data_IF_047031930048
#
_entry.id   IF_047031930048
#
_cell.length_a   1.000
_cell.length_b   1.000
_cell.length_c   1.000
_cell.angle_alpha   90.00
_cell.angle_beta   90.00
_cell.angle_gamma   90.00
#
_symmetry.space_group_name_H-M   'P 1'
#
loop_
_entity.id
_entity.type
_entity.pdbx_description
1 polymer ?
#
# COMPACT_ATOMS: atom_id res chain seq x y z
N UNK A 1 12.11 -10.74 -0.16
CA UNK A 1 13.21 -9.90 1.02
C UNK A 1 13.71 -8.48 0.49
N UNK A 2 13.89 -8.69 -0.55
CA UNK A 2 14.33 -7.06 -0.92
C UNK A 2 13.57 -5.54 -0.47
N UNK A 3 12.34 -5.98 -1.01
CA UNK A 3 11.32 -5.09 -0.46
C UNK A 3 11.49 -4.26 1.22
N UNK A 4 11.29 -5.41 1.86
CA UNK A 4 12.05 -4.60 3.08
C UNK A 4 12.75 -4.13 3.87
N UNK A 5 14.16 -4.16 3.07
CA UNK A 5 15.14 -3.94 3.34
C UNK A 5 15.16 -2.46 2.69
N UNK A 6 14.94 -2.09 1.45
CA UNK A 6 14.63 -0.82 0.75
C UNK A 6 14.12 0.14 1.23
N UNK A 7 12.34 -0.20 1.70
CA UNK A 7 11.76 0.58 2.50
C UNK A 7 12.38 0.52 3.91
N UNK A 8 12.75 -0.01 4.69
CA UNK A 8 13.76 0.31 5.76
C UNK A 8 14.91 1.28 5.93
N UNK A 9 15.55 1.24 4.70
CA UNK A 9 16.48 2.14 4.60
C UNK A 9 16.10 3.61 4.01
N UNK A 10 14.95 3.54 3.27
CA UNK A 10 14.00 5.05 2.88
C UNK A 10 13.09 5.54 3.75
N UNK A 11 13.13 5.22 4.58
CA UNK A 11 12.77 5.79 5.81
C UNK A 11 13.68 6.68 7.25
N UNK A 12 14.62 5.91 6.90
CA UNK A 12 15.96 6.33 7.83
C UNK A 12 16.40 7.83 6.98
N UNK A 13 15.93 8.40 5.48
CA UNK A 13 16.67 9.20 4.80
C UNK A 13 15.53 10.19 4.65
N UNK A 14 14.13 10.36 5.41
CA UNK A 14 12.90 11.20 5.15
C UNK A 14 12.68 11.72 3.51
N UNK A 15 12.95 10.67 3.29
CA UNK A 15 12.37 11.09 1.72
C UNK A 15 11.22 9.92 1.15
N UNK A 16 10.10 10.27 1.95
CA UNK A 16 9.14 9.57 1.27
C UNK A 16 8.01 9.86 0.22
N UNK A 17 8.75 11.12 -0.25
CA UNK A 17 8.15 10.75 -2.34
C UNK A 17 9.53 9.58 -2.89
N UNK A 18 10.66 9.41 -2.39
CA UNK A 18 11.93 8.31 -3.38
C UNK A 18 11.16 6.84 -2.99
N UNK A 19 10.34 7.10 -1.14
CA UNK A 19 10.02 5.35 -1.19
C UNK A 19 8.97 5.42 -1.79
N UNK A 20 7.59 6.03 -2.77
CA UNK A 20 6.69 5.93 -3.30
C UNK A 20 7.22 5.92 -4.88
N UNK A 21 7.76 6.85 -4.64
CA UNK A 21 8.66 6.70 -6.50
C UNK A 21 9.27 4.99 -6.66
N UNK A 22 9.92 4.24 -5.63
CA UNK A 22 11.08 2.88 -6.02
C UNK A 22 9.65 2.02 -6.01
N UNK A 23 8.18 1.95 -5.02
CA UNK A 23 6.90 1.45 -4.69
C UNK A 23 6.48 1.36 -6.52
N UNK A 24 6.08 2.47 -6.78
CA UNK A 24 5.88 2.53 -8.13
C UNK A 24 6.81 1.57 -9.08
N UNK A 25 7.76 1.95 -9.26
CA UNK A 25 9.00 1.42 -10.00
C UNK A 25 8.54 -0.19 -9.94
N UNK A 26 8.55 -0.54 -9.07
CA UNK A 26 8.61 -1.67 -8.50
C UNK A 26 7.29 -2.55 -8.83
N UNK A 27 5.98 -1.97 -8.78
CA UNK A 27 4.71 -2.51 -8.63
C UNK A 27 4.83 -2.06 -10.55
N UNK A 28 5.42 -1.02 -11.25
CA UNK A 28 5.17 -1.02 -12.77
C UNK A 28 6.42 -2.27 -13.44
N UNK A 29 7.41 -2.03 -12.92
CA UNK A 29 7.92 -3.46 -13.72
C UNK A 29 7.99 -4.47 -13.53
N UNK A 30 7.56 -4.66 -13.04
CA UNK A 30 6.47 -6.25 -12.27
C UNK A 30 5.35 -6.37 -13.16
N UNK A 31 5.00 -6.31 -13.77
CA UNK A 31 3.56 -6.38 -14.56
C UNK A 31 2.32 -7.42 -14.25
N UNK A 32 2.02 -6.69 -12.75
CA UNK A 32 1.05 -7.74 -12.09
C UNK A 32 1.45 -7.97 -10.35
N UNK A 33 3.02 -7.72 -9.87
CA UNK A 33 3.53 -7.95 -8.99
C UNK A 33 2.39 -6.71 -7.95
N UNK A 34 2.02 -7.39 -7.08
CA UNK A 34 1.12 -6.80 -5.92
C UNK A 34 2.27 -7.39 -4.68
N UNK A 35 2.60 -6.41 -3.81
CA UNK A 35 3.40 -6.94 -2.85
C UNK A 35 2.64 -7.21 -1.45
N UNK A 36 3.05 -8.25 -0.91
CA UNK A 36 2.66 -8.30 0.41
C UNK A 36 2.14 -7.36 1.15
N UNK A 37 1.16 -7.70 2.05
CA UNK A 37 0.08 -6.63 2.66
C UNK A 37 1.10 -5.80 3.80
N UNK A 38 2.31 -6.66 4.27
CA UNK A 38 3.23 -6.68 5.70
C UNK A 38 4.20 -5.51 4.64
N UNK A 39 4.58 -5.90 3.67
CA UNK A 39 5.33 -4.42 3.25
C UNK A 39 4.53 -3.54 2.89
N UNK A 40 3.53 -2.89 2.62
CA UNK A 40 2.63 -2.22 2.26
C UNK A 40 2.86 -1.57 3.44
N UNK A 41 2.24 -2.35 5.01
CA UNK A 41 1.87 -2.07 5.94
C UNK A 41 2.84 -0.88 6.08
N UNK A 42 4.51 -1.66 6.41
CA UNK A 42 5.44 -0.73 6.45
C UNK A 42 5.65 0.68 5.62
N UNK A 43 5.66 0.97 4.61
CA UNK A 43 5.68 1.55 3.97
C UNK A 43 4.35 2.88 4.24
N UNK A 44 3.18 2.40 4.63
CA UNK A 44 1.98 3.14 5.06
C UNK A 44 2.48 3.68 6.50
N UNK A 45 2.50 2.87 7.14
CA UNK A 45 2.82 3.70 8.39
C UNK A 45 4.12 4.77 8.61
N UNK A 46 5.10 4.87 8.05
CA UNK A 46 5.98 5.74 7.22
C UNK A 46 5.26 7.05 6.74
N UNK A 47 4.82 6.87 5.96
CA UNK A 47 3.80 8.01 5.02
C UNK A 47 2.84 8.53 6.14
N UNK A 48 2.24 8.31 7.30
CA UNK A 48 1.84 8.40 7.76
C UNK A 48 2.06 9.37 9.01
N UNK A 49 2.87 9.11 9.24
CA UNK A 49 4.05 9.76 10.41
C UNK A 49 4.93 10.97 9.89
N UNK A 50 5.42 10.92 8.47
CA UNK A 50 5.47 11.65 7.44
C UNK A 50 4.58 12.62 7.24
N UNK A 51 3.22 12.65 7.27
CA UNK A 51 2.05 13.49 7.01
C UNK A 51 1.56 13.36 5.60
N UNK A 52 2.37 12.56 5.21
CA UNK A 52 2.34 12.59 3.14
C UNK A 52 0.95 11.87 2.87
N UNK A 53 -0.21 11.96 3.51
CA UNK A 53 -1.19 11.22 3.23
C UNK A 53 -1.64 10.84 1.68
N UNK A 54 -1.69 12.38 0.97
CA UNK A 54 -1.74 12.17 -0.14
C UNK A 54 -0.93 11.05 -1.22
N UNK A 55 0.40 10.36 -0.81
CA UNK A 55 1.10 9.59 -1.23
C UNK A 55 0.27 8.08 -0.85
N UNK A 56 0.02 8.00 0.67
CA UNK A 56 -0.63 7.01 1.19
C UNK A 56 -1.63 7.00 0.14
N UNK A 57 -2.67 7.65 -0.07
CA UNK A 57 -4.05 7.70 -0.84
C UNK A 57 -3.43 7.19 -2.26
N UNK A 58 -2.76 7.85 -3.16
CA UNK A 58 -2.14 7.44 -4.29
C UNK A 58 -1.43 5.70 -4.52
N UNK A 59 -1.00 5.48 -3.22
CA UNK A 59 -0.26 3.79 -3.17
C UNK A 59 -1.38 2.95 -3.35
N UNK A 60 -2.13 3.39 -2.36
CA UNK A 60 -3.66 2.37 -2.19
C UNK A 60 -4.60 2.09 -3.13
N UNK A 61 -4.53 3.23 -4.05
CA UNK A 61 -5.46 3.42 -5.41
C UNK A 61 -4.65 2.53 -6.64
N UNK A 62 -3.28 2.50 -6.40
CA UNK A 62 -2.75 1.94 -7.47
C UNK A 62 -2.42 0.70 -7.41
N UNK A 63 -2.65 0.14 -6.31
CA UNK A 63 -2.76 -1.53 -5.46
C UNK A 63 -4.23 -2.14 -6.07
N UNK A 64 -5.48 -0.96 -5.40
CA UNK A 64 -6.38 -1.68 -5.75
C UNK A 64 -6.78 -1.71 -7.33
N UNK A 65 -6.09 -0.66 -7.78
CA UNK A 65 -6.58 -1.41 -9.47
C UNK A 65 -5.50 -2.45 -9.89
N UNK A 66 -5.02 -2.65 -9.75
CA UNK A 66 -3.49 -3.68 -10.02
C UNK A 66 -4.09 -4.64 -9.71
N UNK A 67 -5.08 -4.93 -8.14
CA UNK A 67 -5.32 -6.40 -7.30
C UNK A 67 -6.74 -6.43 -8.18
N UNK A 68 -7.16 -5.87 -9.20
CA UNK A 68 -8.96 -5.64 -9.65
C UNK A 68 -9.89 -5.78 -8.48
N UNK A 69 -9.58 -4.92 -7.66
CA UNK A 69 -10.91 -4.82 -6.75
C UNK A 69 -12.38 -4.27 -7.14
N UNK A 70 -12.77 -4.68 -6.66
CA UNK A 70 -14.61 -4.13 -7.10
C UNK A 70 -14.63 -2.81 -7.19
N UNK A 71 -15.11 -2.09 -7.65
CA UNK A 71 -15.96 -0.44 -7.33
C UNK A 71 -16.29 -0.14 -5.90
N UNK A 72 -17.08 -1.14 -5.26
CA UNK A 72 -18.27 -1.02 -4.28
C UNK A 72 -16.85 -1.56 -3.23
N UNK A 73 -15.76 -1.97 -3.24
CA UNK A 73 -14.58 -2.04 -2.47
C UNK A 73 -13.52 -1.33 -1.94
N UNK A 74 -13.56 -0.30 -3.26
CA UNK A 74 -12.77 0.79 -3.70
C UNK A 74 -13.03 1.67 -2.76
N UNK A 75 -14.67 1.80 -3.10
CA UNK A 75 -15.66 2.79 -2.83
C UNK A 75 -15.42 3.26 -1.14
N UNK A 76 -15.50 1.87 -0.33
CA UNK A 76 -15.83 1.58 1.26
C UNK A 76 -14.02 2.04 1.87
N UNK A 77 -12.53 1.76 1.11
CA UNK A 77 -11.33 2.31 0.92
C UNK A 77 -11.44 4.06 0.89
N UNK A 78 -12.39 4.33 -0.32
CA UNK A 78 -11.84 5.94 -0.24
C UNK A 78 -12.96 6.61 1.04
N UNK A 79 -14.26 5.84 1.30
CA UNK A 79 -14.59 6.23 2.44
C UNK A 79 -13.97 6.79 3.66
N UNK A 80 -13.44 5.97 4.07
CA UNK A 80 -12.04 5.66 5.28
C UNK A 80 -11.35 6.89 4.97
N UNK A 81 -10.74 6.86 3.78
CA UNK A 81 -9.52 8.14 3.50
C UNK A 81 -10.07 9.32 3.31
N UNK A 82 -11.47 9.47 3.12
CA UNK A 82 -12.03 10.96 2.79
C UNK A 82 -11.68 11.89 4.69
N UNK A 83 -12.20 10.81 5.68
CA UNK A 83 -12.48 10.83 6.89
C UNK A 83 -11.51 10.89 7.98
N UNK A 84 -9.90 10.44 6.97
CA UNK A 84 -8.58 10.51 7.96
C UNK A 84 -8.76 9.52 8.71
N UNK A 85 -9.52 8.41 8.47
CA UNK A 85 -9.28 7.27 9.34
C UNK A 85 -8.81 6.25 8.44
N UNK A 86 -7.53 6.50 8.47
CA UNK A 86 -6.17 5.74 7.68
C UNK A 86 -5.95 4.28 8.05
N UNK A 87 -6.12 3.95 9.80
CA UNK A 87 -5.59 2.80 9.81
C UNK A 87 -7.19 1.80 9.56
N UNK A 88 -8.06 2.27 9.47
CA UNK A 88 -9.34 1.91 9.20
C UNK A 88 -9.67 1.54 8.13
N UNK A 89 -9.01 2.32 7.23
CA UNK A 89 -8.98 2.32 5.43
C UNK A 89 -7.63 0.85 5.18
N UNK A 90 -6.86 1.37 5.95
CA UNK A 90 -5.77 -0.12 5.57
C UNK A 90 -5.84 -1.91 6.20
N UNK A 91 -7.12 -1.28 7.35
CA UNK A 91 -7.38 -2.58 8.00
C UNK A 91 -8.35 -3.37 6.86
N UNK A 92 -9.48 -2.70 5.99
CA UNK A 92 -10.37 -3.18 5.03
C UNK A 92 -9.37 -3.18 3.92
N UNK A 93 -8.76 -2.65 3.18
CA UNK A 93 -7.09 -2.51 2.34
C UNK A 93 -6.71 -3.66 2.65
N UNK A 94 -6.01 -4.46 3.60
CA UNK A 94 -5.39 -5.60 3.68
C UNK A 94 -6.43 -6.79 3.87
N UNK A 95 -7.38 -6.91 4.28
CA UNK A 95 -8.57 -7.73 4.23
C UNK A 95 -8.85 -8.47 2.70
N UNK A 96 -8.86 -7.03 1.73
CA UNK A 96 -9.61 -7.19 0.66
C UNK A 96 -8.04 -7.71 -0.66
N UNK A 97 -6.93 -7.66 -0.05
CA UNK A 97 -5.71 -8.37 -0.29
C UNK A 97 -5.80 -9.67 -0.15
N UNK A 98 -6.24 -10.06 0.96
CA UNK A 98 -6.26 -11.47 1.55
C UNK A 98 -6.91 -12.27 0.64
N UNK A 99 -8.02 -11.83 0.69
CA UNK A 99 -9.57 -12.95 -0.27
C UNK A 99 -8.72 -12.27 -1.89
N UNK A 100 -8.58 -10.91 -2.04
CA UNK A 100 -8.09 -11.25 -4.09
C UNK A 100 -6.64 -12.20 -4.22
N UNK A 101 -6.18 -12.21 -3.41
CA UNK A 101 -4.78 -13.38 -3.14
C UNK A 101 -4.14 -14.37 -2.61
N UNK A 102 -4.62 -15.46 -3.05
CA UNK A 102 -4.93 -16.42 -1.97
C UNK A 102 -3.18 -16.77 -1.92
N UNK A 103 -2.20 -16.87 -2.43
CA UNK A 103 -1.16 -17.01 -2.50
C UNK A 103 -0.31 -16.28 -1.15
N UNK A 104 -1.05 -15.78 -0.02
CA UNK A 104 -0.37 -15.23 1.37
C UNK A 104 -0.81 -15.69 2.31
N UNK A 105 -1.90 -16.81 2.15
CA UNK A 105 -2.87 -17.25 2.78
C UNK A 105 -2.29 -18.54 3.87
N UNK A 106 -1.18 -19.20 3.49
CA UNK A 106 -0.09 -19.91 3.64
C UNK A 106 1.36 -19.53 4.19
N UNK A 107 1.40 -18.71 5.37
CA UNK A 107 2.96 -18.74 6.10
C UNK A 107 2.28 -19.56 7.36
#
# INVERSE_FOLDING_TARGET
>A
KAFNTVIQSLFKGNNGRDALNLYREMTEVDKGFIPEFSSFRMLADGLLNLGMDDYLISAIELIAEKANFRESDVSAIRGYLRIRKFYDALATFGRLLDINNPRWTYR
#
